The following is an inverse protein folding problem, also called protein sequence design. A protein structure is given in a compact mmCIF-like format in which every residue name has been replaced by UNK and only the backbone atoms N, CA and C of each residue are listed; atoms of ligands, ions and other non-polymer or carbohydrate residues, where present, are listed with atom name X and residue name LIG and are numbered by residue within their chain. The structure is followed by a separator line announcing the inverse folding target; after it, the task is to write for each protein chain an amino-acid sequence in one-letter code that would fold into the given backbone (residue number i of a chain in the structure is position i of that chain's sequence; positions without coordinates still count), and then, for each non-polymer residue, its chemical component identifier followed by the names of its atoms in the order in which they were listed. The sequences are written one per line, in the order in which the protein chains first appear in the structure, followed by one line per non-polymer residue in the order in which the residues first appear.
data_IF_665768347939
#
_entry.id   IF_665768347939
#
_cell.length_a   1.000
_cell.length_b   1.000
_cell.length_c   1.000
_cell.angle_alpha   90.00
_cell.angle_beta   90.00
_cell.angle_gamma   90.00
#
_symmetry.space_group_name_H-M   'P 1'
#
loop_
_entity.id
_entity.type
_entity.pdbx_description
1 polymer ?
#
# COMPACT_ATOMS: atom_id res chain seq x y z
N UNK A 1 21.54 -0.12 -7.75
CA UNK A 1 22.08 1.17 -8.31
C UNK A 1 21.83 2.38 -6.84
N UNK A 2 22.46 3.31 -7.01
CA UNK A 2 23.31 4.99 -6.34
C UNK A 2 21.53 4.95 -6.25
N UNK A 3 21.35 5.44 -4.88
CA UNK A 3 20.34 6.25 -4.46
C UNK A 3 19.94 7.06 -5.41
N UNK A 4 18.78 7.66 -5.94
CA UNK A 4 18.78 9.19 -7.14
C UNK A 4 18.69 10.36 -6.06
N UNK A 5 19.97 10.83 -6.43
CA UNK A 5 20.15 12.08 -5.83
C UNK A 5 19.43 13.15 -5.73
N UNK A 6 17.83 13.18 -5.15
CA UNK A 6 16.87 13.95 -5.27
C UNK A 6 16.37 15.03 -3.92
N UNK A 7 16.95 16.05 -4.60
CA UNK A 7 16.61 17.10 -2.77
C UNK A 7 15.81 17.12 -2.16
N UNK A 8 15.51 17.14 -1.10
CA UNK A 8 14.56 17.10 -0.18
C UNK A 8 13.35 17.20 -0.56
N UNK A 9 13.52 19.16 -0.58
CA UNK A 9 12.47 20.07 -0.93
C UNK A 9 11.88 19.40 -2.19
N UNK A 10 11.88 19.00 -3.26
CA UNK A 10 11.62 18.44 -3.93
C UNK A 10 10.60 17.03 -3.84
N UNK A 11 11.02 16.03 -3.36
CA UNK A 11 10.52 14.98 -2.57
C UNK A 11 9.62 15.66 -2.13
N UNK A 12 9.58 16.39 -0.45
CA UNK A 12 8.79 16.84 -0.27
C UNK A 12 7.20 17.60 -0.94
N UNK A 13 7.80 18.94 -2.24
CA UNK A 13 7.03 19.31 -3.04
C UNK A 13 6.22 18.08 -3.52
N UNK A 14 6.71 17.29 -4.56
CA UNK A 14 5.96 16.23 -5.50
C UNK A 14 5.06 15.16 -4.16
N UNK A 15 5.53 15.15 -2.68
CA UNK A 15 4.48 14.35 -2.14
C UNK A 15 3.22 15.46 -1.24
N UNK A 16 3.34 15.89 -1.43
CA UNK A 16 2.40 17.83 -1.00
C UNK A 16 1.28 17.76 -2.43
N UNK A 17 1.94 17.88 -3.43
CA UNK A 17 1.62 17.87 -4.98
C UNK A 17 0.34 16.53 -4.82
N UNK A 18 1.14 15.94 -4.54
CA UNK A 18 0.52 14.17 -4.98
C UNK A 18 -0.67 14.23 -3.77
N UNK A 19 -0.62 14.67 -2.22
CA UNK A 19 -2.08 14.24 -1.58
C UNK A 19 -2.93 16.02 -2.52
N UNK A 20 -2.71 16.35 -2.91
CA UNK A 20 -3.31 17.98 -3.51
C UNK A 20 -4.45 16.81 -4.48
N UNK A 21 -3.71 16.44 -5.23
CA UNK A 21 -4.05 15.42 -6.51
C UNK A 21 -5.32 14.47 -5.92
N UNK A 22 -4.77 13.86 -4.83
CA UNK A 22 -5.59 12.57 -4.11
C UNK A 22 -7.09 13.69 -3.60
N UNK A 23 -6.98 14.94 -2.92
CA UNK A 23 -7.80 15.37 -2.63
C UNK A 23 -8.50 15.74 -3.68
N UNK A 24 -8.56 16.17 -4.91
CA UNK A 24 -9.06 16.60 -5.76
C UNK A 24 -9.91 15.65 -6.33
N UNK A 25 -9.12 14.21 -6.34
CA UNK A 25 -9.63 12.99 -6.73
C UNK A 25 -11.04 12.48 -6.15
N UNK A 26 -10.72 12.75 -4.48
CA UNK A 26 -11.99 12.95 -3.79
C UNK A 26 -13.01 14.22 -3.63
N UNK A 27 -12.85 14.63 -4.46
CA UNK A 27 -13.72 15.66 -4.42
C UNK A 27 -14.64 15.07 -5.68
N UNK A 28 -13.75 14.90 -6.97
CA UNK A 28 -14.44 13.83 -8.03
C UNK A 28 -15.27 12.79 -7.49
N UNK A 29 -14.68 12.22 -7.13
CA UNK A 29 -15.28 10.93 -7.13
C UNK A 29 -16.00 10.14 -5.79
N UNK A 30 -15.87 11.01 -4.92
CA UNK A 30 -16.35 11.04 -3.72
C UNK A 30 -15.40 10.09 -2.50
N UNK A 31 -15.62 10.37 -1.42
CA UNK A 31 -14.59 10.15 -0.15
C UNK A 31 -14.89 8.85 0.24
N UNK A 32 -14.04 7.79 0.47
CA UNK A 32 -14.53 6.48 1.17
C UNK A 32 -12.88 6.50 2.57
N UNK A 33 -13.73 6.49 3.69
CA UNK A 33 -12.82 6.40 4.95
C UNK A 33 -12.96 5.36 5.85
N UNK A 34 -11.82 4.33 5.78
CA UNK A 34 -12.34 3.36 7.18
C UNK A 34 -10.58 3.18 7.22
N UNK A 35 -10.95 2.34 8.30
CA UNK A 35 -9.19 1.80 9.37
C UNK A 35 -9.35 0.34 9.35
N UNK A 36 -8.23 -0.02 9.39
CA UNK A 36 -7.85 -1.51 9.70
C UNK A 36 -7.16 -1.60 10.90
N UNK A 37 -7.03 -3.15 11.18
CA UNK A 37 -5.93 -3.54 11.53
C UNK A 37 -4.42 -3.76 10.93
N UNK A 38 -3.43 -3.87 11.18
CA UNK A 38 -2.38 -4.41 10.51
C UNK A 38 -1.12 -4.67 11.74
N UNK A 39 -1.30 -5.82 12.38
CA UNK A 39 -0.63 -6.48 13.12
C UNK A 39 -0.59 -6.00 14.45
N UNK A 40 0.20 -4.87 15.67
CA UNK A 40 -0.36 -4.51 16.71
C UNK A 40 -1.01 -3.37 16.56
N UNK A 41 -0.83 -2.56 15.43
CA UNK A 41 -1.27 -1.07 15.44
C UNK A 41 -2.20 -1.14 13.87
N UNK A 42 -2.67 -0.04 13.49
CA UNK A 42 -3.74 0.40 12.65
C UNK A 42 -3.01 1.23 11.51
N UNK A 43 -3.95 1.30 10.00
CA UNK A 43 -3.68 2.22 9.24
C UNK A 43 -5.19 2.51 8.90
N UNK A 44 -5.14 3.82 8.39
CA UNK A 44 -6.53 4.16 7.50
C UNK A 44 -6.25 3.95 6.68
N UNK A 45 -7.12 3.56 5.82
CA UNK A 45 -7.24 3.84 4.31
C UNK A 45 -8.58 5.06 3.84
N UNK A 46 -8.13 6.01 3.11
CA UNK A 46 -8.60 7.35 2.15
C UNK A 46 -8.97 6.74 0.88
N UNK A 47 -9.94 6.55 0.55
CA UNK A 47 -10.18 6.30 -0.70
C UNK A 47 -10.60 7.81 -1.76
N UNK A 48 -10.53 7.54 -3.01
CA UNK A 48 -11.31 8.54 -3.89
C UNK A 48 -12.09 7.66 -4.63
N UNK A 49 -13.66 7.38 -4.52
CA UNK A 49 -14.38 6.53 -5.29
C UNK A 49 -14.82 5.30 -5.06
N UNK A 50 -15.82 4.98 -5.45
CA UNK A 50 -16.22 3.18 -5.13
C UNK A 50 -15.12 2.29 -6.37
N UNK A 51 -15.15 2.71 -7.07
CA UNK A 51 -14.33 2.29 -7.85
C UNK A 51 -13.12 1.43 -7.38
N UNK A 52 -12.33 2.30 -6.38
CA UNK A 52 -11.18 2.09 -5.74
C UNK A 52 -11.15 0.98 -4.58
N UNK A 53 -12.32 2.00 -3.83
CA UNK A 53 -12.73 1.23 -2.53
C UNK A 53 -13.29 -0.80 -2.86
N UNK A 54 -14.08 -0.87 -3.77
CA UNK A 54 -14.34 -1.70 -3.70
C UNK A 54 -13.64 -2.94 -4.58
N UNK A 55 -12.52 -2.96 -5.28
CA UNK A 55 -10.90 -2.98 -5.71
C UNK A 55 -10.16 -3.91 -4.47
N UNK A 56 -10.11 -3.14 -3.58
CA UNK A 56 -9.37 -2.73 -2.09
C UNK A 56 -10.11 -3.72 -1.23
N UNK A 57 -11.29 -3.14 -0.63
CA UNK A 57 -11.82 -3.47 0.51
C UNK A 57 -12.40 -4.86 0.96
N UNK A 58 -12.61 -5.58 -0.21
CA UNK A 58 -12.78 -7.10 -0.21
C UNK A 58 -11.80 -7.69 1.00
N UNK A 59 -10.56 -7.72 0.49
CA UNK A 59 -9.74 -8.30 1.15
C UNK A 59 -9.21 -7.98 2.72
N UNK A 60 -9.83 -6.67 2.69
CA UNK A 60 -9.27 -6.08 3.96
C UNK A 60 -10.41 -6.03 4.96
N UNK A 61 -11.57 -6.77 5.10
CA UNK A 61 -12.97 -6.87 5.68
C UNK A 61 -12.74 -7.60 6.78
N UNK A 62 -11.62 -8.90 6.54
CA UNK A 62 -11.68 -9.44 7.96
C UNK A 62 -10.84 -8.95 9.19
N UNK A 63 -10.30 -7.55 8.74
CA UNK A 63 -9.16 -6.57 9.71
C UNK A 63 -9.65 -5.82 10.14
N UNK A 64 -11.14 -5.03 9.54
CA UNK A 64 -11.48 -3.68 9.43
C UNK A 64 -11.65 -3.70 10.67
N UNK A 65 -11.66 -2.39 11.14
CA UNK A 65 -12.15 -1.75 12.98
C UNK A 65 -13.26 -0.84 12.75
N UNK A 66 -13.68 -0.63 13.91
CA UNK A 66 -14.51 0.56 13.80
C UNK A 66 -14.08 1.71 13.08
N UNK A 67 -15.17 2.63 12.77
CA UNK A 67 -14.46 3.48 12.24
C UNK A 67 -14.12 4.22 13.90
N UNK A 68 -12.97 5.68 13.16
CA UNK A 68 -13.13 7.01 13.72
C UNK A 68 -12.09 6.33 15.22
N UNK A 69 -11.10 6.74 15.70
CA UNK A 69 -10.00 6.53 16.68
C UNK A 69 -8.07 6.46 15.59
N UNK A 70 -7.51 6.28 16.84
CA UNK A 70 -5.71 6.87 16.18
C UNK A 70 -5.81 5.96 15.01
N UNK A 71 -4.39 6.15 13.65
CA UNK A 71 -4.05 4.75 13.07
C UNK A 71 -2.53 5.67 12.59
N UNK A 72 -1.50 4.54 12.99
CA UNK A 72 -0.09 5.16 12.95
C UNK A 72 0.24 5.11 11.47
N UNK A 73 -0.74 4.69 10.40
CA UNK A 73 -0.10 5.08 8.99
C UNK A 73 -1.70 5.38 8.31
N UNK A 74 -1.40 6.59 7.26
CA UNK A 74 -2.91 6.62 6.22
C UNK A 74 -2.55 6.52 5.16
N UNK A 75 -3.47 5.61 4.35
CA UNK A 75 -2.51 5.22 2.73
C UNK A 75 -3.77 5.96 1.73
N UNK A 76 -3.65 7.38 1.01
CA UNK A 76 -4.57 8.16 0.31
C UNK A 76 -4.23 7.23 -1.21
N UNK A 77 -5.46 6.74 -1.27
CA UNK A 77 -5.51 5.58 -2.73
C UNK A 77 -6.36 6.45 -3.36
N UNK A 78 -6.26 6.81 -5.29
CA UNK A 78 -6.99 6.86 -6.17
C UNK A 78 -6.92 6.73 -7.22
N UNK A 79 -7.50 6.88 -8.16
CA UNK A 79 -7.01 6.55 -9.86
C UNK A 79 -6.53 7.79 -10.67
N UNK A 80 -6.31 7.02 -11.59
CA UNK A 80 -5.54 8.46 -12.97
C UNK A 80 -6.72 9.37 -13.36
N UNK A 81 -7.65 8.08 -13.41
CA UNK A 81 -9.33 8.78 -14.48
C UNK A 81 -9.78 10.05 -13.47
N UNK A 82 -9.85 10.05 -11.58
CA UNK A 82 -10.25 11.07 -11.27
C UNK A 82 -9.05 12.02 -11.10
N UNK A 83 -8.06 12.03 -10.83
CA UNK A 83 -6.60 13.26 -10.50
C UNK A 83 -5.68 12.69 -11.28
N UNK A 84 -4.60 13.17 -12.00
CA UNK A 84 -3.37 12.57 -12.65
C UNK A 84 -2.38 12.59 -10.99
N UNK A 85 -1.24 11.61 -11.32
CA UNK A 85 -0.33 12.24 -10.22
C UNK A 85 0.93 12.74 -11.00
N UNK A 86 0.93 14.09 -10.01
CA UNK A 86 2.55 15.10 -10.59
C UNK A 86 3.50 13.96 -11.16
N UNK A 87 4.41 14.33 -12.22
CA UNK A 87 5.46 13.83 -12.10
C UNK A 87 6.40 13.67 -11.16
N UNK A 88 7.17 12.92 -11.23
CA UNK A 88 8.06 12.14 -10.15
C UNK A 88 9.08 12.77 -10.18
N UNK A 89 10.10 13.48 -8.75
CA UNK A 89 11.33 14.31 -9.09
C UNK A 89 12.48 13.38 -9.21
N UNK A 90 12.09 12.09 -9.47
CA UNK A 90 13.37 10.80 -9.82
C UNK A 90 13.08 10.01 -11.52
N UNK A 91 14.21 9.78 -12.00
CA UNK A 91 14.03 8.96 -13.46
C UNK A 91 13.07 7.53 -12.84
N UNK A 92 12.20 7.25 -14.05
CA UNK A 92 12.11 5.52 -14.27
C UNK A 92 13.15 4.81 -14.13
N UNK A 93 14.05 4.70 -14.38
CA UNK A 93 15.60 4.49 -14.54
C UNK A 93 16.11 4.03 -13.03
N UNK A 94 15.59 4.82 -12.27
CA UNK A 94 15.84 5.09 -10.42
C UNK A 94 15.48 3.83 -9.99
N UNK A 95 14.32 3.42 -10.08
CA UNK A 95 13.87 2.16 -9.56
C UNK A 95 14.52 0.60 -9.72
N UNK A 96 15.02 -0.01 -8.23
CA UNK A 96 15.44 -0.95 -8.60
C UNK A 96 14.99 -2.22 -9.28
N UNK A 97 15.62 -3.52 -9.40
CA UNK A 97 14.56 -4.78 -10.18
C UNK A 97 13.58 -5.23 -9.66
N UNK A 98 13.31 -4.78 -8.51
CA UNK A 98 11.99 -5.13 -7.49
C UNK A 98 10.88 -3.54 -7.97
N UNK A 99 11.20 -2.86 -8.58
CA UNK A 99 10.16 -1.70 -8.48
C UNK A 99 10.22 -0.65 -7.32
N UNK A 100 11.17 -0.98 -6.59
CA UNK A 100 11.27 -0.32 -5.43
C UNK A 100 13.21 0.76 -5.47
N UNK A 101 12.93 2.12 -4.67
CA UNK A 101 13.58 3.26 -4.63
C UNK A 101 13.61 3.61 -2.96
N UNK A 102 14.61 3.91 -2.11
CA UNK A 102 14.25 4.67 -0.91
C UNK A 102 15.12 5.77 -1.48
N UNK A 103 14.37 7.58 -0.93
CA UNK A 103 14.99 8.87 -1.43
C UNK A 103 14.88 9.46 -0.01
N UNK A 104 15.72 10.52 0.03
CA UNK A 104 16.06 11.40 0.92
C UNK A 104 15.95 10.82 2.72
N UNK A 105 17.36 10.47 2.43
CA UNK A 105 18.04 9.05 3.42
C UNK A 105 17.23 8.44 4.24
N UNK A 106 16.32 7.39 3.01
CA UNK A 106 15.30 6.79 3.67
C UNK A 106 14.08 7.36 4.45
N UNK A 107 13.93 8.41 4.54
CA UNK A 107 12.42 8.60 4.36
C UNK A 107 11.53 8.47 3.61
N UNK A 108 11.37 8.42 2.27
CA UNK A 108 10.47 8.31 1.45
C UNK A 108 11.09 6.74 0.64
N UNK A 109 10.05 6.23 0.59
CA UNK A 109 10.19 4.84 -0.28
C UNK A 109 9.25 5.27 -1.37
N UNK A 110 9.51 4.98 -2.61
CA UNK A 110 8.95 5.15 -3.17
C UNK A 110 8.51 3.29 -4.61
N UNK A 111 7.51 3.12 -4.87
CA UNK A 111 7.35 1.50 -5.26
C UNK A 111 6.59 2.21 -6.74
N UNK A 112 7.07 1.34 -8.54
CA UNK A 112 6.02 1.53 -9.25
C UNK A 112 6.67 -0.16 -9.20
N UNK A 113 4.87 -0.92 -9.71
CA UNK A 113 4.38 -2.21 -9.59
C UNK A 113 4.14 -2.03 -11.29
N UNK A 114 5.00 -2.47 -12.61
CA UNK A 114 4.52 -2.56 -13.18
C UNK A 114 3.32 -3.11 -13.61
N UNK A 115 3.34 -4.84 -13.41
CA UNK A 115 2.05 -5.50 -13.47
C UNK A 115 0.45 -4.75 -13.23
N UNK A 116 0.88 -4.05 -12.22
CA UNK A 116 -0.71 -3.29 -11.99
C UNK A 116 -0.85 -1.79 -12.46
N UNK A 117 0.42 -1.41 -13.32
CA UNK A 117 0.51 -0.18 -13.22
C UNK A 117 0.19 0.77 -12.26
N UNK A 118 0.60 1.00 -11.16
CA UNK A 118 0.38 1.38 -9.77
C UNK A 118 2.02 2.05 -9.16
N UNK A 119 1.92 3.25 -8.86
CA UNK A 119 2.42 4.00 -8.13
C UNK A 119 2.15 4.21 -6.41
N UNK A 120 2.99 3.64 -5.78
CA UNK A 120 2.88 3.87 -4.66
C UNK A 120 4.01 4.63 -3.85
N UNK A 121 3.88 5.68 -2.90
CA UNK A 121 5.21 6.41 -2.20
C UNK A 121 4.75 6.27 -0.80
N UNK A 122 5.73 6.28 0.18
CA UNK A 122 5.65 6.15 1.84
C UNK A 122 6.83 7.20 2.35
N UNK A 123 5.82 8.46 2.98
CA UNK A 123 6.63 9.30 3.67
C UNK A 123 6.98 8.50 5.37
N UNK A 124 7.60 8.17 5.39
CA UNK A 124 8.20 7.06 6.45
C UNK A 124 7.65 8.12 7.84
N UNK A 125 8.36 9.16 7.86
CA UNK A 125 8.61 10.23 8.76
C UNK A 125 6.45 11.02 9.26
N UNK A 126 6.20 10.97 8.23
CA UNK A 126 4.59 11.46 8.57
C UNK A 126 3.66 10.00 9.22
N UNK A 127 3.78 9.18 8.72
CA UNK A 127 3.22 8.19 8.36
C UNK A 127 2.26 7.83 7.33
N UNK A 128 2.60 8.60 6.42
CA UNK A 128 1.67 8.99 4.55
C UNK A 128 1.91 7.63 4.04
N UNK A 129 0.99 7.45 3.17
CA UNK A 129 1.34 6.48 1.97
C UNK A 129 0.12 7.31 0.64
N UNK A 130 1.09 7.07 -0.38
CA UNK A 130 -0.05 7.45 -1.65
C UNK A 130 0.07 5.88 -2.46
N UNK A 131 -1.40 5.72 -2.53
CA UNK A 131 -1.20 4.95 -3.81
C UNK A 131 -2.34 4.86 -4.94
N UNK A 132 -1.56 5.42 -6.02
CA UNK A 132 -1.76 5.87 -7.29
C UNK A 132 -2.38 4.55 -8.29
N UNK A 133 -3.23 4.43 -8.95
CA UNK A 133 -3.99 3.63 -10.05
C UNK A 133 -3.97 4.37 -11.54
N UNK A 134 -2.90 4.10 -11.82
CA UNK A 134 -2.88 4.34 -13.61
C UNK A 134 -4.37 3.26 -14.59
N UNK A 135 -4.68 2.39 -14.10
CA UNK A 135 -5.71 1.66 -14.50
C UNK A 135 -6.24 0.93 -13.57
N UNK A 136 -7.40 0.30 -13.29
CA UNK A 136 -7.95 -0.41 -12.54
C UNK A 136 -6.83 -1.95 -12.06
N UNK A 137 -7.46 -1.86 -10.82
CA UNK A 137 -6.31 -3.02 -10.03
C UNK A 137 -6.56 -4.26 -10.89
N UNK A 138 -5.61 -5.19 -11.41
CA UNK A 138 -5.97 -6.22 -12.11
C UNK A 138 -6.07 -7.11 -10.35
N UNK A 139 -6.98 -8.33 -10.91
CA UNK A 139 -7.00 -9.25 -9.83
C UNK A 139 -6.42 -10.29 -9.07
N UNK A 140 -5.47 -10.62 -9.68
CA UNK A 140 -3.83 -10.79 -8.92
C UNK A 140 -3.63 -10.11 -7.64
N UNK A 141 -3.61 -8.21 -7.31
CA UNK A 141 -2.86 -7.57 -6.80
C UNK A 141 -3.92 -7.23 -6.13
N UNK A 142 -5.28 -7.45 -6.11
CA UNK A 142 -6.50 -7.89 -5.15
C UNK A 142 -6.09 -7.86 -4.04
N UNK A 143 -5.33 -9.17 -3.50
CA UNK A 143 -5.40 -10.18 -2.45
C UNK A 143 -4.29 -9.31 -1.89
N UNK A 144 -3.34 -8.15 -2.27
CA UNK A 144 -2.71 -7.87 -1.06
C UNK A 144 -2.27 -6.68 -1.97
N UNK A 145 -2.75 -5.61 -1.88
CA UNK A 145 -2.54 -4.06 -2.84
C UNK A 145 -1.87 -3.31 -2.14
N UNK A 146 -1.44 -3.19 -1.12
CA UNK A 146 -0.56 -2.23 0.00
C UNK A 146 0.65 -3.22 -0.02
N UNK A 147 0.99 -4.50 -0.51
CA UNK A 147 2.22 -5.19 -0.32
C UNK A 147 3.22 -4.30 -0.20
N UNK A 148 4.15 -3.46 -1.11
CA UNK A 148 5.15 -2.46 -0.91
C UNK A 148 5.06 -1.68 0.00
N UNK A 149 4.28 -0.90 0.38
CA UNK A 149 3.77 -0.02 1.66
C UNK A 149 4.16 -0.70 2.78
N UNK A 150 3.64 -1.99 3.04
CA UNK A 150 3.68 -2.52 4.56
C UNK A 150 4.69 -3.30 4.21
N UNK A 151 5.48 -3.42 3.69
CA UNK A 151 6.55 -3.80 3.82
C UNK A 151 7.73 -2.49 3.98
N UNK A 152 7.46 -1.69 3.34
CA UNK A 152 8.26 -0.61 3.72
C UNK A 152 8.25 0.18 5.22
N UNK A 153 6.66 -0.07 5.12
CA UNK A 153 6.39 0.46 6.74
C UNK A 153 7.19 -0.19 7.94
N UNK A 154 6.76 -1.25 7.91
CA UNK A 154 7.50 -2.70 8.76
C UNK A 154 8.89 -3.02 8.17
N UNK A 155 9.48 -2.51 7.63
CA UNK A 155 11.17 -2.54 7.82
C UNK A 155 11.94 -1.90 8.96
N UNK A 156 11.26 -1.19 9.59
CA UNK A 156 11.69 -0.41 11.02
C UNK A 156 11.18 -0.66 12.33
N UNK A 157 10.33 -2.02 12.27
CA UNK A 157 9.56 -2.76 13.27
C UNK A 157 10.56 -4.56 13.35
N UNK A 158 9.98 -4.75 14.68
CA UNK A 158 10.09 -6.46 14.76
C UNK A 158 9.00 -7.39 14.03
N UNK A 159 8.44 -6.43 13.07
CA UNK A 159 7.46 -6.94 12.52
C UNK A 159 7.71 -8.12 10.85
N UNK A 160 7.50 -9.00 10.51
CA UNK A 160 7.65 -9.36 9.25
C UNK A 160 6.38 -9.49 8.08
N UNK A 161 6.09 -9.28 6.88
CA UNK A 161 4.78 -9.92 6.30
C UNK A 161 5.66 -10.80 5.95
N UNK A 162 4.48 -11.98 6.16
CA UNK A 162 4.94 -13.53 5.55
C UNK A 162 3.84 -13.79 4.51
N UNK A 163 3.95 -14.11 3.21
CA UNK A 163 3.59 -14.92 2.33
C UNK A 163 3.16 -16.29 2.57
N UNK A 164 2.20 -16.65 3.54
CA UNK A 164 1.64 -18.20 4.07
C UNK A 164 0.03 -18.19 4.33
N UNK A 165 -0.46 -19.16 4.38
CA UNK A 165 -1.87 -19.64 4.78
C UNK A 165 -1.95 -19.36 6.15
N UNK A 166 -2.98 -18.94 6.90
CA UNK A 166 -2.80 -19.43 8.67
C UNK A 166 -3.90 -19.78 8.84
N UNK A 167 -4.34 -20.65 9.65
CA UNK A 167 -5.33 -21.55 10.09
C UNK A 167 -5.27 -21.61 11.88
N UNK A 168 -6.18 -21.28 12.33
CA UNK A 168 -6.40 -21.21 14.10
C UNK A 168 -7.63 -21.31 14.54
N UNK A 169 -7.48 -21.05 16.19
CA UNK A 169 -7.94 -21.00 17.06
C UNK A 169 -7.98 -19.93 17.66
N UNK A 170 -8.70 -19.81 18.94
CA UNK A 170 -8.46 -18.36 19.60
C UNK A 170 -7.39 -18.70 20.67
N UNK A 171 -6.82 -19.76 20.59
CA UNK A 171 -5.95 -20.35 21.87
C UNK A 171 -4.24 -20.87 20.99
N UNK A 172 -4.66 -21.08 19.36
CA UNK A 172 -2.86 -21.02 18.31
C UNK A 172 -3.87 -21.27 17.37
N UNK A 173 -2.71 -20.80 16.30
CA UNK A 173 -2.18 -21.51 14.93
C UNK A 173 -1.63 -22.06 14.34
N UNK A 174 -1.52 -22.49 13.02
CA UNK A 174 -0.28 -22.78 12.21
C UNK A 174 -0.69 -21.82 11.04
N UNK A 175 0.82 -21.49 10.88
CA UNK A 175 1.17 -21.24 9.59
C UNK A 175 2.02 -22.08 8.23
N UNK A 176 1.19 -22.33 6.89
CA UNK A 176 0.97 -22.73 5.62
C UNK A 176 1.77 -22.01 4.88
N UNK A 177 3.72 -22.29 5.03
CA UNK A 177 4.36 -21.88 4.60
C UNK A 177 5.28 -22.27 3.09
N UNK A 178 5.55 -22.21 2.26
CA UNK A 178 5.88 -22.47 0.97
C UNK A 178 5.94 -21.48 -0.67
N UNK A 179 6.83 -22.57 -1.37
CA UNK A 179 7.27 -21.22 -2.51
C UNK A 179 5.59 -21.19 -3.31
N UNK A 180 5.33 -20.26 -4.29
CA UNK A 180 4.38 -20.18 -4.97
C UNK A 180 3.83 -21.68 -5.58
N UNK A 181 2.51 -21.72 -6.09
CA UNK A 181 2.01 -23.53 -6.24
C UNK A 181 2.47 -24.55 -5.80
N UNK A 182 2.73 -24.53 -3.99
CA UNK A 182 3.29 -25.31 -3.26
C UNK A 182 1.88 -25.82 -2.39
N UNK A 183 0.53 -25.82 -3.10
CA UNK A 183 -0.90 -26.04 -2.29
C UNK A 183 -1.07 -25.28 -1.20
N UNK A 184 -0.56 -24.05 -0.86
CA UNK A 184 -0.58 -23.70 0.36
C UNK A 184 -1.99 -23.11 0.96
N UNK A 185 -2.76 -22.28 -0.15
CA UNK A 185 -4.10 -22.09 -0.12
C UNK A 185 -5.03 -23.06 -0.10
N UNK A 186 -4.68 -24.46 -0.89
CA UNK A 186 -5.82 -25.75 -0.94
C UNK A 186 -5.47 -26.13 0.79
N UNK A 187 -4.04 -26.06 1.42
CA UNK A 187 -3.90 -27.09 2.58
C UNK A 187 -4.83 -25.74 3.52
N UNK A 188 -4.58 -24.80 3.33
CA UNK A 188 -5.75 -23.92 4.48
C UNK A 188 -7.06 -23.99 4.13
N UNK A 189 -7.56 -23.86 2.99
CA UNK A 189 -9.11 -24.32 2.73
C UNK A 189 -9.31 -25.48 3.44
N UNK A 190 -8.70 -26.79 3.15
CA UNK A 190 -8.94 -27.52 3.44
C UNK A 190 -9.04 -27.99 5.24
N UNK A 191 -8.40 -27.26 5.52
CA UNK A 191 -7.89 -26.97 7.49
C UNK A 191 -9.33 -26.39 8.11
N UNK A 192 -10.50 -25.72 6.98
CA UNK A 192 -11.51 -24.93 7.73
C UNK A 192 -13.11 -25.52 7.63
#
# INVERSE_FOLDING_TARGET
GQPADVPLVALERFFADALAAAETARVVAGRIDHRYRLGPGAFRLVCAGDAVASAIEPTLAHIRLPDGGPAEMTIHAWSEADAPLPPAPWPAAAYGQRGGIDLGEGRFSAFYQLGADSVSVLDRQRGVALYHLRRPLPYWERSFPFRPIFHAWLADTDLQPVHAGAVGRLDGGVLVTGPSGSGKTTTTVACL
#
